data_IF_960053802048
#
_entry.id   IF_960053802048
#
_cell.length_a   1.000
_cell.length_b   1.000
_cell.length_c   1.000
_cell.angle_alpha   90.00
_cell.angle_beta   90.00
_cell.angle_gamma   90.00
#
_symmetry.space_group_name_H-M   'P 1'
#
loop_
_entity.id
_entity.type
_entity.pdbx_description
1 polymer ?
#
# COMPACT_ATOMS: atom_id res chain seq x y z
N UNK A 1 37.87 2.84 -10.49
CA UNK A 1 36.78 3.34 -9.16
C UNK A 1 35.37 2.40 -9.57
N UNK A 2 35.20 1.43 -10.01
CA UNK A 2 34.18 0.70 -10.02
C UNK A 2 34.42 -0.40 -8.96
N UNK A 3 34.77 -0.62 -8.16
CA UNK A 3 35.47 -1.50 -7.35
C UNK A 3 34.09 -1.08 -5.47
N UNK A 4 34.57 -0.07 -5.48
CA UNK A 4 34.07 0.82 -4.14
C UNK A 4 32.38 0.57 -4.39
N UNK A 5 31.69 0.57 -5.51
CA UNK A 5 30.66 0.82 -5.50
C UNK A 5 29.81 -0.62 -5.09
N UNK A 6 30.48 -1.97 -5.55
CA UNK A 6 30.12 -3.14 -5.69
C UNK A 6 30.28 -3.85 -3.92
N UNK A 7 30.76 -3.20 -3.82
CA UNK A 7 31.30 -3.28 -1.70
C UNK A 7 30.34 -2.83 -0.58
N UNK A 8 29.98 -1.79 -1.07
CA UNK A 8 28.84 -1.11 -0.30
C UNK A 8 27.20 -2.23 -0.44
N UNK A 9 26.90 -2.90 -1.77
CA UNK A 9 25.71 -3.51 -1.69
C UNK A 9 25.75 -4.94 -1.30
N UNK A 10 26.82 -5.21 -0.35
CA UNK A 10 27.22 -6.80 0.07
C UNK A 10 26.91 -6.96 1.62
N UNK A 11 26.08 -5.73 2.64
CA UNK A 11 25.63 -5.61 3.81
C UNK A 11 24.64 -6.79 3.85
N UNK A 12 24.92 -7.90 4.22
CA UNK A 12 23.61 -8.75 4.43
C UNK A 12 22.17 -8.05 4.89
N UNK A 13 22.09 -8.31 4.62
CA UNK A 13 19.86 -7.71 4.83
C UNK A 13 19.78 -8.78 5.43
N UNK A 14 20.16 -8.13 6.91
CA UNK A 14 19.81 -8.86 8.01
C UNK A 14 18.46 -7.87 8.30
N UNK A 15 17.51 -8.17 8.60
CA UNK A 15 16.00 -7.77 8.97
C UNK A 15 16.75 -6.30 10.32
N UNK A 16 16.94 -6.66 11.36
CA UNK A 16 17.62 -5.73 11.99
C UNK A 16 18.03 -4.37 11.61
N UNK A 17 18.98 -4.57 10.46
CA UNK A 17 19.94 -3.54 9.35
C UNK A 17 18.32 -3.01 9.11
N UNK A 18 17.40 -3.25 8.64
CA UNK A 18 16.08 -2.41 7.99
C UNK A 18 15.58 -1.86 9.04
N UNK A 19 15.45 -2.29 10.21
CA UNK A 19 14.73 -1.22 10.71
C UNK A 19 15.47 -0.31 11.50
N UNK A 20 16.89 -0.50 11.75
CA UNK A 20 17.94 0.80 12.31
C UNK A 20 18.85 1.76 11.20
N UNK A 21 18.75 1.58 9.90
CA UNK A 21 18.48 2.05 8.87
C UNK A 21 18.57 3.46 8.73
N UNK A 22 19.08 4.43 9.15
CA UNK A 22 18.61 6.00 8.87
C UNK A 22 18.85 6.53 7.39
N UNK A 23 19.44 6.08 6.49
CA UNK A 23 20.22 6.26 5.63
C UNK A 23 18.97 6.87 4.29
N UNK A 24 19.13 7.96 4.42
CA UNK A 24 18.12 8.20 3.32
C UNK A 24 17.99 7.65 1.77
N UNK A 25 19.17 7.30 1.17
CA UNK A 25 19.51 6.11 -0.20
C UNK A 25 19.20 4.78 0.42
N UNK A 26 19.64 3.82 0.90
CA UNK A 26 18.75 2.72 2.00
C UNK A 26 17.35 2.85 1.57
N UNK A 27 16.70 3.85 2.74
CA UNK A 27 15.57 3.97 2.89
C UNK A 27 14.44 4.57 2.07
N UNK A 28 14.79 4.81 0.62
CA UNK A 28 14.44 5.22 -0.77
C UNK A 28 14.60 3.65 -1.73
N UNK A 29 15.16 3.03 -1.41
CA UNK A 29 15.09 1.97 -1.87
C UNK A 29 14.04 1.05 -1.43
N UNK A 30 13.89 0.88 0.18
CA UNK A 30 13.13 0.10 0.96
C UNK A 30 11.57 0.63 0.42
N UNK A 31 11.58 1.89 0.30
CA UNK A 31 9.94 2.49 -0.32
C UNK A 31 9.64 1.92 -1.83
N UNK A 32 10.75 1.99 -2.12
CA UNK A 32 10.80 1.51 -4.05
C UNK A 32 10.40 -0.15 -3.65
N UNK A 33 10.99 -0.65 -3.33
CA UNK A 33 11.00 -2.76 -3.55
C UNK A 33 9.44 -2.78 -2.56
N UNK A 34 9.14 -2.03 -1.58
CA UNK A 34 7.49 -2.28 -0.95
C UNK A 34 6.64 -1.93 -1.55
N UNK A 35 7.15 -0.22 -2.19
CA UNK A 35 5.73 -0.25 -3.07
C UNK A 35 5.66 -1.09 -4.68
N UNK A 36 6.96 -1.54 -5.01
CA UNK A 36 6.57 -2.48 -5.80
C UNK A 36 5.96 -3.68 -5.28
N UNK A 37 6.28 -4.56 -4.31
CA UNK A 37 5.27 -5.94 -3.74
C UNK A 37 4.13 -5.11 -3.93
N UNK A 38 3.44 -4.06 -3.23
CA UNK A 38 2.25 -3.50 -2.67
C UNK A 38 1.69 -3.48 -4.25
N UNK A 39 2.20 -3.15 -4.84
CA UNK A 39 1.38 -2.74 -6.44
C UNK A 39 1.22 -4.11 -7.44
N UNK A 40 1.88 -5.60 -6.83
CA UNK A 40 1.60 -6.59 -7.57
C UNK A 40 0.29 -6.95 -7.16
N UNK A 41 0.14 -6.53 -5.41
CA UNK A 41 -1.14 -7.40 -4.82
C UNK A 41 -2.30 -6.61 -5.87
N UNK A 42 -2.48 -4.76 -5.68
CA UNK A 42 -3.15 -4.16 -6.39
C UNK A 42 -2.79 -4.72 -7.62
N UNK A 43 -2.00 -4.97 -8.49
CA UNK A 43 -2.40 -5.77 -9.95
C UNK A 43 -2.88 -6.84 -10.02
N UNK A 44 -2.93 -7.89 -9.27
CA UNK A 44 -3.59 -9.09 -9.17
C UNK A 44 -5.18 -9.01 -9.01
N UNK A 45 -5.81 -7.72 -8.03
CA UNK A 45 -6.79 -7.39 -7.95
C UNK A 45 -7.47 -6.92 -8.75
N UNK A 46 -6.70 -6.18 -9.91
CA UNK A 46 -7.03 -5.00 -11.29
C UNK A 46 -7.47 -6.63 -12.24
N UNK A 47 -6.83 -7.34 -12.47
CA UNK A 47 -6.94 -8.39 -13.07
C UNK A 47 -8.37 -9.44 -12.75
N UNK A 48 -8.64 -9.73 -11.58
CA UNK A 48 -9.56 -10.15 -11.25
C UNK A 48 -10.86 -9.14 -11.57
N UNK A 49 -11.06 -8.07 -11.54
CA UNK A 49 -12.12 -7.02 -11.67
C UNK A 49 -11.90 -7.12 -13.44
N UNK A 50 -11.17 -7.04 -14.25
CA UNK A 50 -11.13 -7.31 -15.25
C UNK A 50 -11.45 -8.50 -15.98
N UNK A 51 -11.54 -9.61 -15.32
CA UNK A 51 -11.88 -11.12 -15.95
C UNK A 51 -13.18 -11.29 -15.61
N UNK A 52 -13.96 -10.34 -14.48
CA UNK A 52 -15.43 -10.53 -14.62
C UNK A 52 -15.74 -9.47 -15.44
N UNK A 53 -15.57 -8.69 -15.56
CA UNK A 53 -15.98 -7.13 -16.76
C UNK A 53 -15.81 -8.10 -17.82
N UNK A 54 -15.35 -9.50 -18.44
CA UNK A 54 -14.79 -10.00 -19.65
C UNK A 54 -15.63 -9.71 -20.56
N UNK A 55 -17.35 -10.32 -20.14
CA UNK A 55 -18.02 -11.02 -20.83
C UNK A 55 -19.34 -10.36 -20.54
N UNK A 56 -20.45 -10.12 -20.54
CA UNK A 56 -21.84 -10.10 -19.93
C UNK A 56 -22.28 -11.58 -19.34
N UNK A 57 -22.61 -11.64 -18.58
CA UNK A 57 -23.01 -13.09 -17.80
C UNK A 57 -21.89 -13.97 -17.07
N UNK A 58 -20.68 -13.78 -17.45
CA UNK A 58 -19.57 -14.09 -16.73
C UNK A 58 -19.27 -14.32 -15.41
N UNK A 59 -19.84 -15.19 -14.80
CA UNK A 59 -20.16 -15.27 -13.40
C UNK A 59 -18.57 -16.07 -12.07
N UNK A 60 -17.55 -15.22 -12.52
CA UNK A 60 -16.30 -16.03 -11.35
C UNK A 60 -16.50 -15.47 -9.94
N UNK A 61 -17.70 -13.76 -9.92
CA UNK A 61 -17.84 -13.83 -8.23
C UNK A 61 -19.47 -13.95 -8.45
N UNK A 62 -19.39 -15.01 -7.53
CA UNK A 62 -21.05 -15.60 -7.63
C UNK A 62 -21.87 -14.09 -7.48
N UNK A 63 -23.36 -14.23 -7.75
CA UNK A 63 -24.46 -13.01 -7.34
C UNK A 63 -24.63 -13.01 -5.88
N UNK A 64 -24.39 -13.88 -5.35
CA UNK A 64 -24.34 -13.87 -3.70
C UNK A 64 -23.65 -12.98 -2.91
N UNK A 65 -22.21 -13.11 -3.93
CA UNK A 65 -20.90 -12.19 -3.22
C UNK A 65 -20.38 -10.91 -4.22
N UNK A 66 -21.48 -9.78 -4.60
CA UNK A 66 -21.45 -8.92 -5.13
C UNK A 66 -20.84 -8.01 -4.10
N UNK A 67 -20.75 -8.07 -2.49
CA UNK A 67 -19.80 -6.96 -1.69
C UNK A 67 -18.57 -7.36 -2.02
N UNK A 68 -18.16 -8.75 -2.55
CA UNK A 68 -16.44 -8.77 -2.56
C UNK A 68 -15.68 -8.14 -3.75
N UNK A 69 -17.30 -7.67 -4.94
CA UNK A 69 -16.48 -7.51 -5.79
C UNK A 69 -16.26 -5.54 -5.90
N UNK A 70 -17.27 -5.59 -4.80
CA UNK A 70 -17.05 -3.68 -4.31
C UNK A 70 -15.81 -3.60 -3.77
N UNK A 71 -15.87 -4.67 -2.79
CA UNK A 71 -14.17 -4.60 -2.02
C UNK A 71 -13.13 -4.35 -2.94
N UNK A 72 -13.28 -5.25 -3.86
CA UNK A 72 -12.12 -5.52 -4.76
C UNK A 72 -11.90 -4.18 -5.28
N UNK A 73 -12.99 -3.68 -6.07
CA UNK A 73 -12.56 -2.28 -6.13
C UNK A 73 -12.03 -1.34 -5.30
N UNK A 74 -12.64 -1.21 -4.40
CA UNK A 74 -12.20 -0.20 -3.21
C UNK A 74 -10.62 -0.23 -2.86
N UNK A 75 -10.62 -2.20 -2.82
CA UNK A 75 -8.95 -2.25 -2.23
C UNK A 75 -7.91 -1.41 -3.62
N UNK A 76 -8.32 -2.19 -5.00
CA UNK A 76 -7.55 -1.57 -5.90
C UNK A 76 -7.34 0.05 -5.95
N UNK A 77 -7.96 0.88 -5.95
CA UNK A 77 -7.84 2.29 -5.30
C UNK A 77 -7.07 2.42 -4.49
N UNK A 78 -7.34 1.84 -3.75
CA UNK A 78 -6.59 2.14 -1.90
C UNK A 78 -4.81 1.94 -2.10
N UNK A 79 -4.92 0.40 -2.97
CA UNK A 79 -3.23 -0.10 -3.02
C UNK A 79 -2.50 0.79 -4.42
N UNK A 80 -3.06 1.23 -5.22
CA UNK A 80 -2.40 1.91 -6.36
C UNK A 80 -2.59 3.21 -6.34
N UNK A 81 -2.68 3.45 -5.14
CA UNK A 81 -2.50 5.32 -5.07
C UNK A 81 -1.77 5.34 -3.77
N UNK A 82 -2.75 4.79 -2.57
CA UNK A 82 -1.53 4.95 -1.47
C UNK A 82 -0.50 4.25 -0.95
N UNK A 83 -0.65 3.00 -1.69
CA UNK A 83 0.26 1.85 -1.38
C UNK A 83 1.26 1.90 -2.33
N UNK A 84 1.04 1.98 -3.89
CA UNK A 84 2.50 1.99 -5.03
C UNK A 84 2.67 3.58 -5.20
N UNK A 85 1.74 4.08 -5.95
CA UNK A 85 2.07 5.43 -6.33
C UNK A 85 2.45 6.49 -5.82
N UNK A 86 2.44 6.83 -3.95
CA UNK A 86 2.69 7.37 -3.32
C UNK A 86 3.96 7.36 -2.96
N UNK A 87 3.76 6.01 -1.68
CA UNK A 87 5.37 5.56 -1.39
C UNK A 87 6.22 5.15 -2.58
N UNK A 88 6.39 5.17 -3.48
CA UNK A 88 7.35 5.41 -4.78
C UNK A 88 7.97 6.39 -5.05
N UNK A 89 6.50 7.37 -5.36
CA UNK A 89 7.32 8.83 -5.65
C UNK A 89 7.74 9.75 -4.45
N UNK A 90 6.73 9.89 -3.39
CA UNK A 90 7.33 10.46 -2.40
C UNK A 90 8.61 9.72 -1.42
N UNK A 91 8.04 8.69 -0.86
CA UNK A 91 9.21 7.80 -0.10
C UNK A 91 10.23 7.47 -1.05
N UNK A 92 10.18 6.99 -2.34
CA UNK A 92 11.54 6.23 -3.38
C UNK A 92 12.05 6.95 -3.54
N UNK A 93 11.31 7.60 -4.76
CA UNK A 93 12.68 8.60 -5.14
C UNK A 93 12.65 10.25 -4.65
N UNK A 94 11.84 10.51 -3.57
CA UNK A 94 11.91 11.38 -3.16
C UNK A 94 13.25 11.70 -2.28
N UNK A 95 12.84 10.75 -1.18
CA UNK A 95 14.46 10.71 -0.23
C UNK A 95 15.17 9.78 -0.69
N UNK A 96 15.41 9.52 -2.36
CA UNK A 96 16.80 9.26 -2.94
C UNK A 96 17.37 10.47 -3.46
N UNK A 97 16.25 10.99 -4.20
CA UNK A 97 17.48 11.94 -5.30
C UNK A 97 17.10 13.33 -4.53
N UNK A 98 16.35 14.22 -3.53
CA UNK A 98 16.11 15.28 -3.25
C UNK A 98 16.93 15.69 -2.17
N UNK A 99 17.83 14.65 -1.07
CA UNK A 99 19.16 15.42 -0.28
C UNK A 99 20.15 15.02 -1.63
N UNK A 100 20.23 13.87 -2.55
CA UNK A 100 21.71 14.33 -3.41
C UNK A 100 21.45 15.88 -4.26
N UNK A 101 20.47 16.08 -5.23
CA UNK A 101 20.50 17.15 -5.62
C UNK A 101 20.28 18.39 -4.78
N UNK A 102 20.11 18.67 -3.10
CA UNK A 102 20.39 19.29 -2.59
C UNK A 102 22.05 19.55 -1.94
N UNK A 103 23.07 18.46 -2.17
CA UNK A 103 24.10 18.42 -1.79
C UNK A 103 23.77 18.06 -0.10
N UNK A 104 22.48 17.98 0.49
CA UNK A 104 22.57 17.30 1.62
C UNK A 104 23.10 15.77 2.03
N UNK A 105 24.05 16.23 3.50
CA UNK A 105 24.56 14.51 3.93
C UNK A 105 23.21 13.17 3.98
N UNK A 106 21.69 14.15 4.39
CA UNK A 106 20.75 13.69 5.45
C UNK A 106 19.45 14.55 4.82
N UNK A 107 18.53 13.78 5.38
CA UNK A 107 17.08 14.08 5.31
C UNK A 107 16.87 14.93 7.14
N UNK A 108 16.40 15.89 6.94
CA UNK A 108 15.92 16.82 7.90
C UNK A 108 15.84 15.83 9.31
N UNK A 109 14.84 14.60 9.33
CA UNK A 109 14.86 14.03 10.28
C UNK A 109 15.08 12.14 9.87
N UNK A 110 15.84 11.75 10.15
CA UNK A 110 15.94 10.46 9.39
C UNK A 110 15.53 9.31 10.13
N UNK A 111 15.38 9.79 11.37
CA UNK A 111 14.64 8.89 12.71
C UNK A 111 12.96 8.63 12.60
N UNK A 112 12.20 9.46 11.95
CA UNK A 112 11.01 9.96 11.79
C UNK A 112 11.00 9.03 10.21
N UNK A 113 11.35 9.46 9.21
CA UNK A 113 11.32 8.79 7.97
C UNK A 113 11.48 7.53 7.83
N UNK A 114 12.57 6.65 8.85
CA UNK A 114 12.51 5.34 8.94
C UNK A 114 11.41 4.61 9.37
N UNK A 115 10.56 5.25 10.30
CA UNK A 115 9.51 4.81 11.48
C UNK A 115 8.00 4.93 10.44
N UNK A 116 8.24 6.36 9.24
CA UNK A 116 7.05 5.97 8.59
C UNK A 116 6.87 5.09 7.80
N UNK A 117 8.09 4.17 6.77
CA UNK A 117 7.87 3.04 6.13
C UNK A 117 7.58 2.28 7.46
N UNK A 118 7.97 1.84 8.41
CA UNK A 118 7.38 0.75 9.59
C UNK A 118 5.99 0.68 9.84
N UNK A 119 5.39 2.20 9.67
CA UNK A 119 3.92 2.13 10.02
C UNK A 119 3.64 2.26 8.17
N UNK A 120 4.15 2.35 7.37
CA UNK A 120 3.27 2.49 6.04
C UNK A 120 3.25 0.43 5.84
N UNK A 121 4.12 -0.16 6.06
CA UNK A 121 4.26 -2.21 5.81
C UNK A 121 3.05 -2.53 7.17
N UNK A 122 2.73 -2.06 8.33
CA UNK A 122 1.74 -1.93 9.29
C UNK A 122 0.32 -1.82 8.19
N UNK A 123 -0.06 -0.83 7.85
CA UNK A 123 -1.21 -0.15 7.59
C UNK A 123 -1.67 -0.81 6.41
N UNK A 124 -0.57 -1.59 5.50
CA UNK A 124 -0.61 -2.40 4.74
C UNK A 124 -1.41 -3.60 4.54
N UNK A 125 -0.51 -4.19 6.01
CA UNK A 125 -1.17 -5.55 6.60
C UNK A 125 -2.70 -5.54 6.88
N UNK A 126 -3.02 -4.55 7.45
CA UNK A 126 -4.51 -4.25 8.04
C UNK A 126 -5.41 -4.13 6.55
N UNK A 127 -5.02 -3.45 5.85
CA UNK A 127 -5.37 -3.03 4.58
C UNK A 127 -5.63 -4.58 3.87
N UNK A 128 -4.61 -5.68 3.76
CA UNK A 128 -5.00 -7.22 3.15
C UNK A 128 -6.11 -7.95 3.98
N UNK A 129 -5.65 -7.50 5.50
CA UNK A 129 -6.49 -8.64 6.31
C UNK A 129 -8.33 -7.92 6.03
N UNK A 130 -8.14 -6.98 6.16
CA UNK A 130 -9.61 -6.50 4.87
C UNK A 130 -10.41 -7.16 4.65
N UNK A 131 -9.93 -7.43 3.45
CA UNK A 131 -10.11 -9.00 2.55
C UNK A 131 -10.87 -9.62 3.33
N UNK A 132 -10.49 -10.83 4.09
CA UNK A 132 -10.96 -11.44 4.57
C UNK A 132 -11.99 -11.26 5.63
N UNK A 133 -12.13 -10.17 6.11
CA UNK A 133 -13.47 -9.35 6.92
C UNK A 133 -14.51 -10.17 6.09
N UNK A 134 -15.81 -10.46 6.42
CA UNK A 134 -17.09 -11.11 5.70
C UNK A 134 -18.15 -9.59 5.38
N UNK A 135 -17.58 -8.97 6.21
CA UNK A 135 -18.52 -7.23 5.83
C UNK A 135 -17.46 -6.07 5.51
N UNK A 136 -16.46 -6.52 4.53
CA UNK A 136 -15.35 -5.72 4.05
C UNK A 136 -16.38 -3.84 3.59
N UNK A 137 -15.74 -3.07 3.70
CA UNK A 137 -16.22 -1.45 3.38
C UNK A 137 -16.16 -1.49 1.51
N UNK A 138 -17.15 -2.37 0.87
CA UNK A 138 -17.13 -1.80 -0.92
C UNK A 138 -18.13 -0.55 -1.01
N UNK A 139 -17.61 0.56 -0.32
CA UNK A 139 -18.19 1.95 -0.75
C UNK A 139 -17.21 2.54 -1.46
N UNK A 140 -16.62 1.90 -2.38
CA UNK A 140 -15.37 2.59 -3.21
C UNK A 140 -14.13 3.69 -2.34
N UNK A 141 -13.42 3.75 -2.49
CA UNK A 141 -11.76 4.77 -2.10
C UNK A 141 -12.50 5.91 -1.91
N UNK A 142 -13.13 6.47 -2.11
CA UNK A 142 -13.65 7.72 -2.08
C UNK A 142 -14.31 8.43 -0.75
N UNK A 143 -14.78 6.79 -0.20
CA UNK A 143 -16.33 7.10 0.83
C UNK A 143 -17.13 8.09 0.78
N UNK A 144 -17.63 8.00 0.18
CA UNK A 144 -18.82 8.80 -0.50
C UNK A 144 -20.41 8.65 0.46
N UNK A 145 -20.69 9.62 1.47
CA UNK A 145 -21.72 9.30 1.94
C UNK A 145 -23.00 9.43 0.95
N UNK A 146 -24.31 8.92 1.30
CA UNK A 146 -24.58 7.75 2.44
C UNK A 146 -24.07 6.54 2.20
N UNK A 147 -23.11 6.30 1.08
CA UNK A 147 -22.92 4.89 0.75
C UNK A 147 -21.98 4.15 1.70
N UNK A 148 -21.39 5.24 2.16
CA UNK A 148 -20.30 5.27 3.68
C UNK A 148 -20.65 4.80 4.95
N UNK A 149 -22.20 4.94 5.16
CA UNK A 149 -22.55 5.07 6.12
C UNK A 149 -23.31 4.07 6.59
N UNK A 150 -23.69 3.76 8.08
CA UNK A 150 -23.78 2.53 8.40
C UNK A 150 -25.43 2.20 8.05
N UNK A 151 -26.43 3.03 7.54
CA UNK A 151 -27.57 2.85 6.90
C UNK A 151 -27.56 2.14 5.93
N UNK A 152 -26.69 2.62 5.20
CA UNK A 152 -26.56 2.06 3.24
C UNK A 152 -25.49 0.96 3.57
N UNK A 153 -24.27 0.44 4.04
CA UNK A 153 -23.73 -0.48 4.30
C UNK A 153 -24.06 -1.56 4.57
N UNK A 154 -24.49 -2.69 4.20
CA UNK A 154 -25.24 -4.28 4.42
C UNK A 154 -23.91 -4.73 5.30
N UNK A 155 -22.77 -4.24 5.36
CA UNK A 155 -21.63 -4.75 5.62
C UNK A 155 -21.09 -3.88 7.15
N UNK A 156 -21.70 -4.20 8.30
CA UNK A 156 -21.00 -3.59 9.65
C UNK A 156 -19.37 -3.15 9.75
N UNK A 157 -18.88 -3.36 8.66
CA UNK A 157 -17.10 -3.20 9.32
C UNK A 157 -16.49 -2.42 8.18
N UNK A 158 -16.61 -0.84 8.40
CA UNK A 158 -15.71 -0.33 7.84
C UNK A 158 -14.80 -0.45 8.78
N UNK A 159 -13.23 0.12 8.70
CA UNK A 159 -12.21 0.31 9.26
C UNK A 159 -11.61 0.80 10.37
N UNK A 160 -13.04 1.05 11.09
CA UNK A 160 -13.35 1.52 12.75
C UNK A 160 -13.94 0.63 13.26
N UNK A 161 -14.17 -0.17 14.63
CA UNK A 161 -14.74 -0.59 15.66
C UNK A 161 -15.93 0.33 16.02
N UNK A 162 -17.04 -0.19 15.90
CA UNK A 162 -18.11 0.65 16.30
C UNK A 162 -18.10 1.99 17.23
N UNK A 163 -16.90 3.41 16.95
CA UNK A 163 -18.02 3.82 17.66
C UNK A 163 -19.61 4.50 17.54
N UNK A 164 -20.38 3.74 18.87
CA UNK A 164 -21.67 3.78 18.50
C UNK A 164 -21.66 5.28 19.31
N UNK A 165 -22.09 6.36 18.28
CA UNK A 165 -22.49 7.86 18.80
C UNK A 165 -24.05 7.59 19.28
#
# INVERSE_FOLDING_TARGET
MNLLLFSTFHQRINFGSLIKNCNHKGLGIYYLLSAFIFGISGTLISVLIRIELYSAGNRIISPENQNFYNISITLHGFLMIFFLVMPAVFGGFGNYFVPIFQGSPEVVYPRVNNFSILILSLSYLFVILSLFSEFGGGTGWTLYPPLSTSLMSVGKSLWFPRINF
#
